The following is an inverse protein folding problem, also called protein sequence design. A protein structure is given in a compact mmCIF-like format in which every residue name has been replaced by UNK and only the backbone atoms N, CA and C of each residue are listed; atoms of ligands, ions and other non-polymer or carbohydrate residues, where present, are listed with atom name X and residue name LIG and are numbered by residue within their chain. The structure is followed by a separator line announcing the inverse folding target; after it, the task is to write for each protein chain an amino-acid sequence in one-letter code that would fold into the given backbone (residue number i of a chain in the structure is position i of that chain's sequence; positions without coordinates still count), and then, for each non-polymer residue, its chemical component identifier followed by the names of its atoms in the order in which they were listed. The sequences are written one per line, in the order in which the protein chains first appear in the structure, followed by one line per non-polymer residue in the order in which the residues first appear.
data_IF_811385958771
#
_entry.id   IF_811385958771
#
_cell.length_a   1.000
_cell.length_b   1.000
_cell.length_c   1.000
_cell.angle_alpha   90.00
_cell.angle_beta   90.00
_cell.angle_gamma   90.00
#
_symmetry.space_group_name_H-M   'P 1'
#
loop_
_entity.id
_entity.type
_entity.pdbx_description
1 polymer ?
#
# COMPACT_ATOMS: atom_id res chain seq x y z
N UNK A 1 0.65 -3.90 -12.44
CA UNK A 1 1.56 -3.61 -13.28
C UNK A 1 2.05 -4.52 -14.01
N UNK A 2 2.17 -5.49 -13.73
CA UNK A 2 2.86 -6.66 -14.68
C UNK A 2 1.96 -7.19 -15.80
N UNK A 3 0.70 -7.59 -15.45
CA UNK A 3 -0.22 -7.94 -16.51
C UNK A 3 -0.58 -6.50 -17.22
N UNK A 4 -0.70 -5.14 -17.02
CA UNK A 4 -0.99 -4.07 -17.89
C UNK A 4 0.80 -3.76 -18.76
N UNK A 5 1.65 -3.93 -18.62
CA UNK A 5 3.10 -4.51 -19.06
C UNK A 5 3.29 -5.45 -20.09
N UNK A 6 2.50 -6.49 -19.73
CA UNK A 6 2.48 -7.20 -20.93
C UNK A 6 1.68 -7.29 -21.59
N UNK A 7 0.26 -6.57 -21.72
CA UNK A 7 -0.86 -6.12 -22.59
C UNK A 7 -0.52 -5.22 -23.38
N UNK A 8 0.45 -4.44 -22.64
CA UNK A 8 0.91 -3.09 -23.68
C UNK A 8 -0.35 -1.80 -22.81
N UNK A 9 -1.37 -2.03 -21.78
CA UNK A 9 -1.97 -1.27 -21.55
C UNK A 9 -1.51 -0.11 -20.19
N UNK A 10 -2.26 1.06 -20.10
CA UNK A 10 -1.99 1.38 -19.34
C UNK A 10 -2.41 1.45 -17.63
N UNK A 11 -1.65 1.32 -16.37
CA UNK A 11 -2.20 1.06 -15.07
C UNK A 11 -2.39 2.56 -14.49
N UNK A 12 -3.81 2.71 -14.29
CA UNK A 12 -4.35 3.73 -14.44
C UNK A 12 -4.29 4.62 -13.15
N UNK A 13 -4.20 3.86 -11.82
CA UNK A 13 -4.61 4.03 -10.44
C UNK A 13 -4.11 2.68 -9.64
N UNK A 14 -4.22 3.70 -8.34
CA UNK A 14 -5.00 2.34 -7.23
C UNK A 14 -6.02 3.11 -6.40
N UNK A 15 -6.74 2.34 -5.67
CA UNK A 15 -7.14 2.62 -4.82
C UNK A 15 -7.26 1.85 -3.08
N UNK A 16 -7.18 2.67 -2.76
CA UNK A 16 -6.79 2.49 -1.16
C UNK A 16 -7.34 2.49 -0.21
N UNK A 17 -7.91 2.05 0.97
CA UNK A 17 -7.84 2.79 2.44
C UNK A 17 -7.07 2.83 3.62
N UNK A 18 -6.96 4.20 3.74
CA UNK A 18 -5.76 4.89 4.53
C UNK A 18 -6.00 5.46 5.86
N UNK A 19 -5.35 5.81 7.09
CA UNK A 19 -5.48 6.80 7.64
C UNK A 19 -4.05 7.49 7.69
N UNK A 20 -3.94 8.69 8.50
CA UNK A 20 -2.87 9.43 8.74
C UNK A 20 -2.45 8.91 10.40
N UNK A 21 -3.18 8.24 10.81
CA UNK A 21 -3.04 7.97 12.32
C UNK A 21 -1.70 6.56 12.23
N UNK A 22 -1.02 6.63 13.48
CA UNK A 22 -0.29 5.35 13.57
C UNK A 22 -1.42 3.79 13.96
N UNK A 23 -1.78 3.63 13.36
CA UNK A 23 -2.79 2.17 13.75
C UNK A 23 -1.92 1.37 13.52
N UNK A 24 -2.47 -0.15 13.85
CA UNK A 24 -2.05 -1.40 13.99
C UNK A 24 -3.05 -1.90 13.13
N UNK A 25 -3.91 -2.15 12.20
CA UNK A 25 -4.84 -2.26 11.37
C UNK A 25 -4.33 -3.14 10.10
N UNK A 26 -3.23 -3.07 9.26
CA UNK A 26 -2.84 -3.78 8.56
C UNK A 26 -1.36 -4.27 9.06
N UNK A 27 -1.04 -5.54 9.03
CA UNK A 27 0.06 -6.61 9.06
C UNK A 27 1.14 -6.15 8.12
N UNK A 28 2.29 -5.96 8.41
CA UNK A 28 3.49 -5.51 7.86
C UNK A 28 4.00 -3.97 7.45
N UNK A 29 4.52 -4.18 6.25
CA UNK A 29 5.69 -2.51 6.21
C UNK A 29 6.37 -2.47 6.76
N UNK A 30 7.13 -1.25 6.80
CA UNK A 30 8.46 -1.09 7.06
C UNK A 30 8.75 -1.56 8.70
N UNK A 31 7.65 -1.32 9.27
CA UNK A 31 7.58 -1.08 10.52
C UNK A 31 7.27 -2.66 11.71
N UNK A 32 6.99 -3.39 10.59
CA UNK A 32 6.93 -4.69 10.52
C UNK A 32 5.96 -5.12 11.69
N UNK A 33 4.71 -4.70 11.61
CA UNK A 33 3.25 -4.81 12.76
C UNK A 33 2.92 -6.44 12.05
N UNK A 34 3.29 -7.49 13.41
CA UNK A 34 2.86 -8.77 13.21
C UNK A 34 1.08 -8.88 13.78
N UNK A 35 0.78 -9.99 13.68
CA UNK A 35 -0.75 -10.27 13.98
C UNK A 35 -0.74 -10.24 15.52
N UNK A 36 -0.11 -10.07 16.31
CA UNK A 36 -0.18 -10.09 18.00
C UNK A 36 -0.62 -8.33 18.05
N UNK A 37 0.40 -7.58 17.58
CA UNK A 37 -0.21 -5.98 17.54
C UNK A 37 -1.07 -5.55 17.21
N UNK A 38 -1.77 -6.19 16.52
CA UNK A 38 -3.25 -5.79 16.20
C UNK A 38 -4.00 -4.47 16.95
N UNK A 39 -3.94 -5.49 17.96
CA UNK A 39 -4.90 -5.20 19.15
C UNK A 39 -4.34 -3.97 20.18
N UNK A 40 -3.23 -3.15 19.68
CA UNK A 40 -2.91 -2.19 20.28
C UNK A 40 -3.34 -0.81 19.89
N UNK A 41 -3.69 -0.45 18.81
CA UNK A 41 -4.23 0.91 18.02
C UNK A 41 -5.49 0.02 16.55
N UNK A 42 -6.48 -0.54 17.19
CA UNK A 42 -7.23 -1.35 15.62
C UNK A 42 -8.40 -0.14 16.25
N UNK A 43 -8.50 0.28 15.12
CA UNK A 43 -9.72 2.04 15.53
C UNK A 43 -10.63 2.15 14.43
N UNK A 44 -10.51 1.62 13.05
CA UNK A 44 -11.51 1.30 12.39
C UNK A 44 -12.48 0.11 13.19
N UNK A 45 -14.03 0.93 12.07
CA UNK A 45 -15.14 0.42 12.46
C UNK A 45 -15.33 -1.14 11.36
N UNK A 46 -14.64 -0.65 9.91
CA UNK A 46 -14.68 -1.72 9.20
C UNK A 46 -13.44 -2.66 8.61
N UNK A 47 -12.97 -2.49 7.48
CA UNK A 47 -12.06 -2.96 7.07
C UNK A 47 -10.46 -2.06 7.92
N UNK A 48 -9.80 -3.19 7.86
CA UNK A 48 -8.37 -2.55 8.40
C UNK A 48 -7.82 -1.54 7.17
N UNK A 49 -7.21 -0.10 7.35
CA UNK A 49 -6.86 0.80 6.71
C UNK A 49 -5.17 1.06 6.96
N UNK A 50 -4.32 1.42 6.02
CA UNK A 50 -3.20 1.08 5.88
C UNK A 50 -2.41 2.33 6.61
N UNK A 51 -2.05 2.77 7.37
CA UNK A 51 -1.18 3.68 8.76
C UNK A 51 -0.37 4.47 7.85
N UNK A 52 0.18 5.55 8.15
CA UNK A 52 1.11 6.56 7.63
C UNK A 52 2.49 5.82 7.47
N UNK A 53 2.89 4.79 7.41
CA UNK A 53 3.50 4.28 7.50
C UNK A 53 3.67 3.74 6.29
N UNK A 54 3.15 2.63 6.32
CA UNK A 54 2.68 1.58 5.24
C UNK A 54 1.81 2.51 4.12
N UNK A 55 1.25 3.94 4.11
CA UNK A 55 0.76 4.81 3.06
C UNK A 55 1.69 4.83 2.29
N UNK A 56 3.17 5.17 2.69
CA UNK A 56 4.12 6.19 2.35
C UNK A 56 4.63 5.09 1.66
N UNK A 57 5.58 3.83 2.16
CA UNK A 57 5.92 2.60 1.83
C UNK A 57 5.55 2.38 0.63
N UNK A 58 3.99 2.12 0.44
CA UNK A 58 3.28 1.87 -0.84
C UNK A 58 3.35 2.52 -1.93
N UNK A 59 3.21 4.01 -1.65
CA UNK A 59 3.18 5.31 -2.77
C UNK A 59 4.80 5.08 -3.43
N UNK A 60 5.82 5.41 -2.29
CA UNK A 60 7.04 4.33 -3.37
C UNK A 60 7.44 3.69 -3.89
N UNK A 61 6.73 2.59 -3.25
CA UNK A 61 7.04 1.40 -4.21
C UNK A 61 5.91 1.21 -5.41
N UNK A 62 4.63 1.80 -5.70
CA UNK A 62 4.13 2.14 -6.51
C UNK A 62 5.15 2.84 -7.89
N UNK A 63 5.53 4.00 -6.82
CA UNK A 63 6.15 5.14 -7.81
C UNK A 63 7.44 4.46 -8.69
N UNK A 64 8.22 3.48 -8.03
CA UNK A 64 8.98 2.52 -8.69
C UNK A 64 8.24 2.10 -9.45
N UNK A 65 7.48 1.10 -9.62
CA UNK A 65 6.93 0.19 -10.58
C UNK A 65 6.12 0.82 -11.42
N UNK A 66 5.43 2.25 -11.99
CA UNK A 66 5.21 2.97 -12.55
C UNK A 66 6.36 3.61 -13.07
N UNK A 67 7.17 4.24 -12.91
CA UNK A 67 8.98 4.43 -13.48
C UNK A 67 9.18 3.20 -14.48
N UNK A 68 9.26 2.32 -13.69
CA UNK A 68 9.84 0.73 -14.52
C UNK A 68 8.90 0.51 -15.60
N UNK A 69 7.48 0.52 -15.73
CA UNK A 69 6.54 0.88 -16.38
C UNK A 69 6.99 1.75 -17.88
N UNK A 70 7.10 3.08 -17.21
CA UNK A 70 6.96 4.00 -18.81
C UNK A 70 8.77 3.85 -19.24
N UNK A 71 9.31 3.12 -18.66
CA UNK A 71 10.81 3.17 -18.87
C UNK A 71 10.76 1.53 -19.95
N UNK A 72 9.66 0.66 -20.13
CA UNK A 72 10.14 -0.36 -21.45
C UNK A 72 9.35 0.37 -22.43
N UNK A 73 8.91 1.64 -22.76
CA UNK A 73 8.07 1.89 -23.79
C UNK A 73 9.05 2.79 -24.84
#
# INVERSE_FOLDING_TARGET
FEVHKELGTHPGGIHVELTGDDVTECVGGGDEILVDDLHHRYETACDPRLNRSQSLDLAFLVAQMYREQVRGF
#
